data_IF_839101679501
#
_entry.id   IF_839101679501
#
_cell.length_a   1.000
_cell.length_b   1.000
_cell.length_c   1.000
_cell.angle_alpha   90.00
_cell.angle_beta   90.00
_cell.angle_gamma   90.00
#
_symmetry.space_group_name_H-M   'P 1'
#
loop_
_entity.id
_entity.type
_entity.pdbx_description
1 polymer ?
#
# COMPACT_ATOMS: atom_id res chain seq x y z
N UNK A 1 -9.15 1.76 -3.15
CA UNK A 1 -8.52 0.68 -3.36
C UNK A 1 -7.19 0.90 -2.49
N UNK A 2 -6.42 2.03 -1.95
CA UNK A 2 -5.58 2.12 -1.22
C UNK A 2 -5.83 1.68 0.27
N UNK A 3 -7.37 1.68 1.15
CA UNK A 3 -7.73 0.94 2.15
C UNK A 3 -7.54 -0.09 1.76
N UNK A 4 -8.22 -0.92 0.86
CA UNK A 4 -7.74 -2.44 0.64
C UNK A 4 -6.95 -3.29 0.99
N UNK A 5 -5.64 -2.27 0.35
CA UNK A 5 -3.79 -2.39 0.36
C UNK A 5 -3.64 -2.08 2.23
N UNK A 6 -4.00 -1.36 2.69
CA UNK A 6 -3.72 -1.26 4.00
C UNK A 6 -4.36 -2.10 5.48
N UNK A 7 -5.83 -2.35 4.68
CA UNK A 7 -6.75 -3.36 5.52
C UNK A 7 -5.92 -5.03 5.22
N UNK A 8 -5.78 -5.50 4.08
CA UNK A 8 -4.72 -6.60 3.82
C UNK A 8 -3.96 -6.46 4.56
N UNK A 9 -2.79 -5.77 4.40
CA UNK A 9 -1.30 -5.62 5.61
C UNK A 9 -1.78 -5.73 7.01
N UNK A 10 -2.79 -4.93 7.26
CA UNK A 10 -3.16 -4.94 8.82
C UNK A 10 -3.85 -6.70 9.09
N UNK A 11 -4.53 -7.23 7.97
CA UNK A 11 -4.91 -8.52 8.08
C UNK A 11 -4.09 -9.72 8.38
N UNK A 12 -3.07 -9.53 7.38
CA UNK A 12 -2.09 -10.42 6.85
C UNK A 12 -0.75 -10.22 8.19
N UNK A 13 -0.08 -9.37 8.23
CA UNK A 13 0.83 -9.37 9.21
C UNK A 13 0.38 -9.10 10.69
N UNK A 14 -0.97 -8.25 11.02
CA UNK A 14 -1.25 -8.35 12.04
C UNK A 14 -1.16 -6.12 13.20
N UNK A 15 -0.47 -6.43 14.21
CA UNK A 15 -0.24 -5.48 14.75
C UNK A 15 1.58 -4.83 13.93
N UNK A 16 2.09 -5.38 13.38
CA UNK A 16 3.04 -5.36 12.40
C UNK A 16 3.15 -4.68 10.78
N UNK A 17 1.35 -5.04 10.47
CA UNK A 17 1.04 -4.18 9.33
C UNK A 17 0.64 -2.98 9.89
N UNK A 18 0.35 -2.17 10.50
CA UNK A 18 -0.04 -0.81 10.38
C UNK A 18 0.86 0.14 10.50
N UNK A 19 0.85 0.96 9.35
CA UNK A 19 1.39 1.84 8.62
C UNK A 19 1.28 3.54 8.40
N UNK A 20 1.79 4.44 8.50
CA UNK A 20 1.70 5.29 7.94
C UNK A 20 1.77 5.09 6.28
N UNK A 21 1.23 6.36 5.99
CA UNK A 21 0.81 5.99 4.22
C UNK A 21 0.83 7.39 3.88
N UNK A 22 0.36 7.62 2.04
CA UNK A 22 0.13 8.83 1.36
C UNK A 22 -0.84 8.12 0.40
N UNK A 23 -2.10 9.32 0.27
CA UNK A 23 -2.73 8.86 -1.19
C UNK A 23 -2.37 9.92 -1.99
N UNK A 24 -2.31 9.44 -3.07
CA UNK A 24 -2.00 10.72 -4.61
C UNK A 24 -2.71 10.40 -5.32
N UNK A 25 -3.43 11.24 -6.17
CA UNK A 25 -3.69 10.56 -7.86
C UNK A 25 -3.25 11.36 -8.58
N UNK A 26 -3.09 10.48 -9.92
CA UNK A 26 -2.28 10.32 -11.06
C UNK A 26 -2.73 10.65 -11.96
N UNK A 27 -2.40 11.24 -13.57
CA UNK A 27 -2.68 11.26 -14.63
C UNK A 27 -2.81 9.85 -15.36
N UNK A 28 -1.93 8.77 -15.14
CA UNK A 28 -1.43 7.33 -15.55
C UNK A 28 -0.64 6.94 -14.65
N UNK A 29 -0.45 5.67 -15.01
CA UNK A 29 0.94 4.73 -14.23
C UNK A 29 1.42 4.09 -15.35
N UNK A 30 2.58 3.76 -15.04
CA UNK A 30 3.49 3.05 -15.69
C UNK A 30 2.58 1.46 -16.47
N UNK A 31 2.84 0.99 -17.33
CA UNK A 31 2.28 -0.16 -17.88
C UNK A 31 0.37 -0.12 -17.93
N UNK A 32 -0.26 1.01 -17.78
CA UNK A 32 -1.52 0.92 -17.87
C UNK A 32 -2.15 0.60 -16.68
N UNK A 33 -1.40 0.29 -15.56
CA UNK A 33 -1.81 -0.37 -14.21
C UNK A 33 -2.90 0.44 -13.56
N UNK A 34 -3.79 0.25 -12.74
CA UNK A 34 -5.05 1.15 -11.85
C UNK A 34 -4.04 1.65 -10.74
N UNK A 35 -3.49 1.09 -9.82
CA UNK A 35 -2.96 1.51 -9.14
C UNK A 35 -1.72 1.11 -8.77
N UNK A 36 -0.62 1.50 -8.55
CA UNK A 36 0.65 1.08 -7.93
C UNK A 36 0.95 1.42 -6.06
N UNK A 37 1.80 0.61 -5.29
CA UNK A 37 1.83 0.75 -3.88
C UNK A 37 3.45 0.32 -3.84
N UNK A 38 4.02 1.19 -3.21
CA UNK A 38 5.58 1.67 -2.88
C UNK A 38 5.36 1.63 -1.23
N UNK A 39 6.16 0.46 -0.63
CA UNK A 39 5.94 0.78 0.71
C UNK A 39 8.08 0.45 1.33
N UNK A 40 8.25 0.98 2.22
CA UNK A 40 9.51 0.94 3.09
C UNK A 40 8.99 -0.10 4.31
N UNK A 41 9.97 -1.52 4.49
CA UNK A 41 9.19 -2.22 5.54
C UNK A 41 11.15 -2.22 5.89
N UNK A 42 10.87 -2.47 7.52
CA UNK A 42 11.54 -2.93 8.62
C UNK A 42 11.69 -4.58 8.22
N UNK A 43 13.05 -5.30 7.95
CA UNK A 43 13.46 -6.40 8.16
C UNK A 43 14.25 -7.16 9.38
N UNK A 44 13.99 -8.29 9.70
CA UNK A 44 15.24 -9.17 10.60
C UNK A 44 15.99 -9.63 10.13
#
# INVERSE_FOLDING_TARGET
>A
MLNAASDLMCDVLGVDGRHARIASGTHALPSGMAVEIEAVAEIR
#
